data_IF_487596448934
#
_entry.id   IF_487596448934
#
_cell.length_a   1.000
_cell.length_b   1.000
_cell.length_c   1.000
_cell.angle_alpha   90.00
_cell.angle_beta   90.00
_cell.angle_gamma   90.00
#
_symmetry.space_group_name_H-M   'P 1'
#
loop_
_entity.id
_entity.type
_entity.pdbx_description
1 polymer ?
#
# COMPACT_ATOMS: atom_id res chain seq x y z
N UNK A 1 27.99 26.64 3.98
CA UNK A 1 28.39 25.35 3.30
C UNK A 1 28.29 25.33 1.79
N UNK A 2 27.42 25.86 1.41
CA UNK A 2 28.03 26.05 -0.35
C UNK A 2 28.93 27.11 -0.86
N UNK A 3 28.85 28.54 -0.16
CA UNK A 3 30.20 29.51 0.45
C UNK A 3 31.24 29.06 0.87
N UNK A 4 31.14 28.07 1.44
CA UNK A 4 32.42 27.45 1.80
C UNK A 4 33.33 26.27 0.55
N UNK A 5 32.62 26.01 0.24
CA UNK A 5 32.97 25.54 -1.45
C UNK A 5 33.51 26.18 -2.52
N UNK A 6 32.37 26.97 -2.75
CA UNK A 6 33.13 27.80 -3.68
C UNK A 6 34.06 28.87 -3.08
N UNK A 7 34.67 29.18 -2.10
CA UNK A 7 36.08 29.75 -1.42
C UNK A 7 37.21 28.28 -1.66
N UNK A 8 36.87 27.52 -2.16
CA UNK A 8 37.74 26.34 -2.37
C UNK A 8 37.88 25.63 -3.76
N UNK A 9 37.58 26.61 -4.24
CA UNK A 9 37.32 26.96 -6.00
C UNK A 9 36.59 25.98 -6.75
N UNK A 10 35.23 25.77 -6.32
CA UNK A 10 34.36 25.16 -6.67
C UNK A 10 33.67 26.53 -7.71
N UNK A 11 33.54 26.41 -8.88
CA UNK A 11 32.76 27.48 -9.66
C UNK A 11 31.53 26.84 -10.12
N UNK A 12 31.04 25.74 -9.93
CA UNK A 12 29.77 25.22 -10.57
C UNK A 12 28.41 25.60 -9.34
N UNK A 13 27.44 25.27 -10.38
CA UNK A 13 26.52 24.93 -9.86
C UNK A 13 25.67 24.99 -8.45
N UNK A 14 25.26 25.71 -7.48
CA UNK A 14 24.87 24.71 -6.41
C UNK A 14 23.42 24.01 -6.79
N UNK A 15 22.80 23.45 -7.32
CA UNK A 15 21.91 22.72 -7.84
C UNK A 15 22.71 21.37 -7.99
N UNK A 16 23.51 21.29 -9.25
CA UNK A 16 24.42 20.12 -9.43
C UNK A 16 25.07 19.75 -8.30
N UNK A 17 25.43 20.60 -7.35
CA UNK A 17 26.39 19.92 -6.35
C UNK A 17 25.34 19.30 -5.07
N UNK A 18 23.73 19.94 -5.00
CA UNK A 18 22.87 19.44 -4.49
C UNK A 18 22.18 17.86 -4.73
N UNK A 19 21.97 17.85 -6.18
CA UNK A 19 22.00 16.65 -6.80
C UNK A 19 22.54 15.32 -6.53
N UNK A 20 24.10 15.73 -6.72
CA UNK A 20 25.53 14.97 -6.18
C UNK A 20 24.99 14.36 -4.94
N UNK A 21 25.29 15.50 -3.42
CA UNK A 21 25.02 15.10 -2.67
C UNK A 21 23.44 14.05 -2.20
N UNK A 22 22.70 14.95 -2.84
CA UNK A 22 21.63 14.14 -2.37
C UNK A 22 21.56 12.28 -2.82
N UNK A 23 22.72 11.88 -3.74
CA UNK A 23 23.25 10.45 -4.15
C UNK A 23 23.40 9.81 -3.08
N UNK A 24 24.67 10.77 -2.49
CA UNK A 24 25.25 10.86 -1.20
C UNK A 24 24.51 10.36 0.07
N UNK A 25 23.39 11.25 0.56
CA UNK A 25 22.66 10.87 1.55
C UNK A 25 21.93 9.70 1.20
N UNK A 26 21.77 10.03 0.21
CA UNK A 26 20.61 8.21 0.27
C UNK A 26 21.43 7.18 0.27
N UNK A 27 22.75 7.05 -0.19
CA UNK A 27 23.73 6.40 0.18
C UNK A 27 23.61 6.09 1.48
N UNK A 28 24.10 7.07 2.36
CA UNK A 28 24.44 7.04 3.76
C UNK A 28 23.26 6.46 5.00
N UNK A 29 21.76 7.01 4.07
CA UNK A 29 20.92 6.66 5.05
C UNK A 29 20.56 4.95 4.50
N UNK A 30 21.52 4.72 3.33
CA UNK A 30 20.55 3.12 3.18
C UNK A 30 21.61 2.64 4.36
N UNK A 31 23.25 3.25 4.44
CA UNK A 31 24.32 2.58 5.08
C UNK A 31 23.70 2.86 6.80
N UNK A 32 22.96 3.70 7.00
CA UNK A 32 22.75 4.18 8.42
C UNK A 32 20.96 3.62 8.87
N UNK A 33 20.39 3.07 8.03
CA UNK A 33 19.39 2.18 8.77
C UNK A 33 19.26 1.38 9.77
N UNK A 34 18.72 0.81 10.84
CA UNK A 34 18.63 -0.19 11.43
C UNK A 34 18.89 -1.38 10.23
N UNK A 35 19.84 -2.20 10.66
CA UNK A 35 19.58 -3.33 9.37
C UNK A 35 18.60 -4.60 9.67
N UNK A 36 17.69 -3.89 9.31
CA UNK A 36 16.90 -5.27 9.36
C UNK A 36 16.95 -6.38 8.91
N UNK A 37 17.90 -6.71 9.65
CA UNK A 37 17.64 -8.55 9.74
C UNK A 37 16.17 -9.17 9.24
N UNK A 38 16.26 -9.19 8.41
CA UNK A 38 15.14 -10.11 7.55
C UNK A 38 15.51 -11.40 7.65
N UNK A 39 15.56 -12.09 8.93
CA UNK A 39 15.41 -13.48 8.89
C UNK A 39 14.74 -13.88 8.14
N UNK A 40 15.64 -14.71 6.88
CA UNK A 40 14.84 -15.51 6.03
C UNK A 40 13.69 -16.64 6.15
N UNK A 41 12.72 -15.79 6.75
CA UNK A 41 11.76 -16.91 7.19
C UNK A 41 11.61 -18.13 6.09
N UNK A 42 12.10 -19.52 6.32
CA UNK A 42 11.81 -20.36 5.75
C UNK A 42 10.69 -20.42 4.72
N UNK A 43 10.25 -20.81 3.46
CA UNK A 43 9.23 -20.63 2.59
C UNK A 43 8.02 -21.65 3.48
N UNK A 44 6.89 -21.02 3.46
CA UNK A 44 6.03 -21.81 3.66
C UNK A 44 5.39 -22.68 2.58
N UNK A 45 5.64 -23.88 2.64
CA UNK A 45 5.14 -24.83 1.55
C UNK A 45 3.57 -25.28 1.54
N UNK A 46 2.77 -25.69 0.32
CA UNK A 46 1.87 -25.84 -0.03
C UNK A 46 1.56 -27.00 0.38
N UNK A 47 0.30 -27.71 1.65
CA UNK A 47 0.39 -28.78 2.09
C UNK A 47 -0.32 -29.75 0.93
N UNK A 48 -0.90 -29.73 -0.18
CA UNK A 48 -0.97 -30.29 -1.44
C UNK A 48 0.28 -30.43 -2.60
N UNK A 49 0.87 -29.65 -3.23
CA UNK A 49 1.80 -29.38 -3.87
C UNK A 49 3.29 -29.60 -3.25
N UNK A 50 3.19 -29.54 -2.25
CA UNK A 50 4.71 -29.61 -1.71
C UNK A 50 5.70 -28.29 -2.03
N UNK A 51 5.30 -27.56 -3.26
CA UNK A 51 5.57 -26.15 -3.45
C UNK A 51 5.59 -24.95 -2.69
N UNK A 52 6.51 -24.11 -2.85
CA UNK A 52 6.71 -22.69 -1.41
C UNK A 52 5.23 -21.91 -2.10
N UNK A 53 4.79 -21.55 -1.28
CA UNK A 53 3.86 -20.77 -1.31
C UNK A 53 3.96 -19.33 -1.70
N UNK A 54 3.89 -18.92 -2.91
CA UNK A 54 4.78 -17.79 -3.23
C UNK A 54 4.10 -16.09 -2.71
N UNK A 55 4.99 -15.08 -1.97
CA UNK A 55 4.84 -14.09 -1.31
C UNK A 55 3.31 -13.32 -2.06
N UNK A 56 3.21 -13.58 -3.07
CA UNK A 56 2.19 -12.68 -4.36
C UNK A 56 1.00 -13.60 -3.83
N UNK A 57 0.66 -14.63 -3.30
CA UNK A 57 -0.19 -15.56 -3.34
C UNK A 57 -0.66 -15.61 -1.67
N UNK A 58 0.31 -15.39 -1.00
CA UNK A 58 0.32 -15.56 0.69
C UNK A 58 -0.25 -14.04 0.98
N UNK A 59 0.45 -13.20 -0.04
CA UNK A 59 -0.43 -11.57 0.17
C UNK A 59 -1.94 -11.71 -0.07
N UNK A 60 -2.18 -12.00 -1.26
CA UNK A 60 -3.51 -11.88 -1.61
C UNK A 60 -4.83 -12.98 -0.58
N UNK A 61 -4.36 -14.23 -0.33
CA UNK A 61 -4.86 -15.02 0.48
C UNK A 61 -5.10 -13.98 1.93
N UNK A 62 -3.85 -13.18 1.94
CA UNK A 62 -4.21 -12.49 3.82
C UNK A 62 -5.44 -11.77 3.85
N UNK A 63 -5.59 -11.32 2.49
CA UNK A 63 -6.63 -10.24 2.74
C UNK A 63 -8.16 -10.28 2.02
N UNK A 64 -8.16 -11.81 1.70
CA UNK A 64 -9.30 -12.50 1.28
C UNK A 64 -9.89 -12.70 2.23
N UNK A 65 -11.67 -12.56 2.25
CA UNK A 65 -12.57 -13.31 3.18
C UNK A 65 -12.61 -14.50 3.61
N UNK A 66 -13.15 -14.89 4.66
CA UNK A 66 -12.92 -17.05 4.91
C UNK A 66 -14.31 -17.10 3.72
N UNK A 67 -15.09 -16.35 4.15
CA UNK A 67 -16.43 -17.41 3.05
C UNK A 67 -16.09 -17.31 1.66
N UNK A 68 -15.03 -16.69 1.24
CA UNK A 68 -14.90 -16.45 -0.69
C UNK A 68 -13.42 -17.33 -0.61
N UNK A 69 -13.16 -18.10 0.12
CA UNK A 69 -11.99 -19.39 -0.05
C UNK A 69 -12.55 -20.77 -0.92
N UNK A 70 -11.88 -21.53 -1.64
CA UNK A 70 -12.03 -21.81 -1.96
C UNK A 70 -10.97 -23.25 -1.24
N UNK A 71 -11.63 -24.23 -0.74
CA UNK A 71 -11.30 -25.66 0.43
C UNK A 71 -9.54 -25.27 0.18
N UNK A 72 -9.17 -25.33 -1.35
CA UNK A 72 -7.63 -25.48 -1.36
C UNK A 72 -7.09 -24.67 -0.48
N UNK A 73 -7.50 -22.93 -0.84
CA UNK A 73 -7.13 -22.01 -0.51
C UNK A 73 -6.74 -21.78 1.00
N UNK A 74 -7.86 -22.44 1.53
CA UNK A 74 -8.10 -22.54 3.26
C UNK A 74 -7.27 -22.99 3.58
N UNK A 75 -6.45 -24.70 3.27
CA UNK A 75 -5.47 -25.33 3.87
C UNK A 75 -4.38 -24.03 3.50
N UNK A 76 -4.40 -23.67 2.19
CA UNK A 76 -3.04 -22.75 2.21
C UNK A 76 -2.56 -21.80 2.76
N UNK A 77 -4.01 -21.30 3.77
CA UNK A 77 -4.80 -20.06 4.51
C UNK A 77 -3.54 -20.52 6.02
N UNK A 78 -4.11 -21.87 6.38
CA UNK A 78 -3.78 -22.48 7.56
C UNK A 78 -2.39 -23.27 7.15
N UNK A 79 -2.16 -23.69 6.69
CA UNK A 79 -0.29 -23.75 6.69
C UNK A 79 0.29 -22.16 6.67
N UNK A 80 -0.21 -21.40 6.11
CA UNK A 80 0.55 -20.14 6.28
C UNK A 80 0.49 -19.43 7.51
N UNK A 81 -0.68 -19.64 8.57
CA UNK A 81 -0.92 -19.82 10.09
C UNK A 81 0.10 -20.28 10.68
N UNK A 82 0.35 -21.42 10.36
CA UNK A 82 1.25 -22.46 11.39
C UNK A 82 2.63 -21.99 10.68
N UNK A 83 3.00 -21.64 10.02
CA UNK A 83 4.41 -21.16 9.48
C UNK A 83 4.78 -19.71 9.59
N UNK A 84 4.03 -19.08 9.97
CA UNK A 84 4.22 -17.64 10.64
C UNK A 84 3.32 -17.19 11.14
N UNK A 85 3.49 -16.83 12.78
CA UNK A 85 2.62 -16.22 13.88
C UNK A 85 2.29 -14.54 12.99
N UNK A 86 3.79 -13.78 12.54
CA UNK A 86 3.34 -12.33 11.96
C UNK A 86 2.16 -12.40 10.66
N UNK A 87 1.98 -13.38 10.00
CA UNK A 87 1.23 -13.85 8.55
C UNK A 87 -0.54 -13.69 9.53
N UNK A 88 -0.81 -14.91 10.48
CA UNK A 88 -1.17 -15.10 11.28
C UNK A 88 -2.40 -13.04 11.83
N UNK A 89 -1.62 -12.75 12.23
CA UNK A 89 -1.80 -11.51 13.23
C UNK A 89 -2.17 -10.92 11.93
N UNK A 90 -1.59 -10.65 10.93
CA UNK A 90 -1.52 -9.25 10.02
C UNK A 90 -2.73 -9.82 9.05
N UNK A 91 -3.27 -11.27 9.04
CA UNK A 91 -4.73 -11.31 8.87
C UNK A 91 -6.10 -11.27 9.75
N UNK A 92 -5.24 -11.83 10.42
CA UNK A 92 -6.55 -11.07 11.56
C UNK A 92 -6.95 -9.79 11.38
N UNK A 93 -5.86 -8.77 11.67
CA UNK A 93 -6.00 -7.30 11.28
C UNK A 93 -6.79 -7.07 10.50
N UNK A 94 -6.18 -7.55 9.45
CA UNK A 94 -7.17 -7.20 7.69
C UNK A 94 -8.45 -7.81 7.97
N UNK A 95 -8.68 -9.22 8.63
CA UNK A 95 -10.20 -9.22 8.43
C UNK A 95 -11.14 -8.48 9.65
N UNK A 96 -10.35 -7.93 10.58
CA UNK A 96 -11.25 -7.29 11.68
C UNK A 96 -11.64 -5.42 10.60
N UNK A 97 -10.26 -4.94 10.36
CA UNK A 97 -10.41 -3.87 9.08
C UNK A 97 -11.70 -3.94 7.95
N UNK A 98 -11.51 -5.05 7.73
CA UNK A 98 -12.38 -5.18 6.31
C UNK A 98 -13.65 -5.22 6.60
N UNK A 99 -13.98 -5.67 7.91
CA UNK A 99 -15.38 -5.30 8.73
C UNK A 99 -15.62 -4.25 8.76
N UNK A 100 -14.81 -3.58 9.61
CA UNK A 100 -15.15 -2.17 10.25
C UNK A 100 -15.09 -1.30 8.87
N UNK A 101 -14.50 -1.50 8.05
CA UNK A 101 -15.05 -0.94 6.49
C UNK A 101 -16.43 -0.79 6.03
N UNK A 102 -16.65 -2.22 6.03
CA UNK A 102 -18.06 -2.84 5.63
C UNK A 102 -18.90 -2.54 6.76
N UNK A 103 -18.99 -2.39 8.35
CA UNK A 103 -20.08 -2.06 8.97
C UNK A 103 -20.54 -0.84 8.93
N UNK A 104 -20.21 -0.10 8.61
CA UNK A 104 -21.01 1.45 8.63
C UNK A 104 -20.90 2.19 10.27
N UNK A 105 -20.10 1.66 10.99
CA UNK A 105 -20.07 2.40 12.03
C UNK A 105 -18.55 1.85 11.96
N UNK A 106 -17.70 3.46 12.94
CA UNK A 106 -16.88 3.71 12.88
C UNK A 106 -15.81 3.23 14.14
N UNK A 107 -16.79 3.10 15.23
CA UNK A 107 -16.47 3.33 16.64
C UNK A 107 -15.39 2.11 16.80
N UNK A 108 -15.36 0.77 16.33
CA UNK A 108 -13.80 -0.49 16.32
C UNK A 108 -13.04 0.53 16.05
N UNK A 109 -12.94 1.45 15.16
CA UNK A 109 -11.74 2.01 14.06
C UNK A 109 -10.81 2.47 15.51
N UNK A 110 -10.63 2.97 16.35
CA UNK A 110 -9.77 3.60 16.54
C UNK A 110 -8.95 2.29 17.64
N UNK A 111 -9.64 1.41 18.34
CA UNK A 111 -9.25 0.25 19.43
C UNK A 111 -8.04 -0.55 17.99
N UNK A 112 -8.86 -0.69 16.64
CA UNK A 112 -8.36 -1.80 15.75
C UNK A 112 -6.60 -0.97 15.31
N UNK A 113 -6.71 0.44 15.20
CA UNK A 113 -5.70 1.25 15.03
C UNK A 113 -4.04 0.77 16.18
N UNK A 114 -4.60 1.42 17.76
CA UNK A 114 -4.35 0.82 18.35
C UNK A 114 -3.88 -1.07 18.49
N UNK A 115 -4.13 -1.82 18.44
CA UNK A 115 -3.84 -3.05 18.21
C UNK A 115 -2.87 -3.52 17.06
N UNK A 116 -2.89 -2.53 15.57
CA UNK A 116 -2.19 -2.19 14.91
C UNK A 116 -0.59 -1.75 15.22
N UNK A 117 -0.67 -0.88 15.60
CA UNK A 117 0.08 0.53 16.23
C UNK A 117 1.03 -0.60 16.91
N UNK A 118 0.48 -1.22 18.45
CA UNK A 118 1.13 -2.17 19.03
C UNK A 118 2.04 -3.56 18.58
N UNK A 119 1.63 -3.84 17.16
CA UNK A 119 2.33 -4.89 16.57
C UNK A 119 4.00 -4.77 16.38
N UNK A 120 4.69 -5.51 16.55
CA UNK A 120 5.99 -5.59 15.42
C UNK A 120 6.12 -5.23 13.99
N UNK A 121 4.96 -5.41 13.47
CA UNK A 121 4.66 -5.62 12.45
C UNK A 121 4.79 -4.51 11.33
N UNK A 122 6.58 -3.28 11.20
CA UNK A 122 6.70 -2.40 10.83
C UNK A 122 5.46 -1.58 9.47
N UNK A 123 5.54 -2.69 8.54
CA UNK A 123 4.26 -2.38 7.48
C UNK A 123 2.91 -1.71 8.09
N UNK A 124 2.15 -2.34 9.05
CA UNK A 124 1.15 -2.38 9.66
C UNK A 124 1.18 -1.29 10.12
N UNK A 125 2.17 -1.17 11.42
CA UNK A 125 2.29 0.35 11.96
C UNK A 125 2.29 1.44 11.23
N UNK A 126 3.26 1.76 10.35
CA UNK A 126 2.96 2.81 9.21
C UNK A 126 1.87 2.62 8.83
N UNK A 127 1.04 1.71 8.36
CA UNK A 127 -0.47 2.05 7.73
C UNK A 127 -1.20 2.60 9.02
N UNK A 128 -1.60 2.03 10.05
CA UNK A 128 -2.67 2.59 11.09
C UNK A 128 -1.76 3.86 11.55
N UNK A 129 -0.33 4.00 11.98
CA UNK A 129 -0.02 5.98 11.92
C UNK A 129 -0.62 6.39 10.69
N UNK A 130 -0.72 6.47 9.32
CA UNK A 130 -1.36 7.00 8.54
C UNK A 130 -2.70 6.67 8.43
N UNK A 131 -3.63 5.86 8.47
CA UNK A 131 -4.96 6.15 8.83
C UNK A 131 -5.49 6.90 10.09
N UNK A 132 -4.44 6.99 11.14
CA UNK A 132 -4.56 7.68 12.61
C UNK A 132 -4.46 9.28 12.26
N UNK A 133 -3.86 9.81 11.26
CA UNK A 133 -3.51 10.97 11.04
C UNK A 133 -4.87 11.51 10.17
N UNK A 134 -5.36 10.42 9.38
CA UNK A 134 -7.05 10.86 7.99
C UNK A 134 -7.77 10.21 9.19
N UNK A 135 -7.61 10.54 10.32
CA UNK A 135 -9.33 9.39 11.06
C UNK A 135 -10.62 9.74 10.73
N UNK A 136 -10.47 11.22 10.70
CA UNK A 136 -11.59 11.80 10.37
C UNK A 136 -12.26 11.57 9.07
N UNK A 137 -11.35 11.77 8.00
CA UNK A 137 -11.39 11.21 6.86
C UNK A 137 -11.86 9.49 6.74
N UNK A 138 -11.16 8.99 7.19
CA UNK A 138 -11.93 7.41 7.15
C UNK A 138 -13.06 6.97 7.82
N UNK A 139 -12.97 8.00 9.42
CA UNK A 139 -14.48 7.27 10.30
C UNK A 139 -15.64 8.20 9.10
N UNK A 140 -15.64 8.98 8.89
CA UNK A 140 -16.29 9.63 7.52
C UNK A 140 -17.10 8.48 6.14
N UNK A 141 -16.11 8.57 5.85
CA UNK A 141 -15.88 7.47 4.77
C UNK A 141 -17.09 5.69 5.04
N UNK A 142 -17.00 5.67 6.26
CA UNK A 142 -17.04 4.26 6.91
C UNK A 142 -18.94 4.64 7.10
N UNK A 143 -19.65 5.77 7.74
CA UNK A 143 -20.55 6.12 8.14
C UNK A 143 -21.17 6.93 7.46
N UNK A 144 -20.36 7.86 6.15
CA UNK A 144 -21.64 8.13 5.11
C UNK A 144 -21.40 7.29 4.31
N UNK A 145 -23.01 7.49 3.69
CA UNK A 145 -23.31 6.76 2.07
C UNK A 145 -23.15 7.21 0.53
N UNK A 146 -22.32 8.50 1.38
CA UNK A 146 -21.27 9.09 -0.29
C UNK A 146 -19.90 8.36 0.00
N UNK A 147 -19.54 7.66 -1.14
CA UNK A 147 -18.33 7.67 -1.78
C UNK A 147 -17.82 8.43 -2.66
N UNK A 148 -16.87 9.15 -2.63
CA UNK A 148 -15.72 9.44 -4.08
C UNK A 148 -15.32 8.30 -4.65
N UNK A 149 -15.71 7.33 -4.61
CA UNK A 149 -15.12 5.95 -5.32
C UNK A 149 -15.23 6.20 -6.57
N UNK A 150 -16.44 6.89 -6.98
CA UNK A 150 -17.23 6.68 -8.46
C UNK A 150 -16.32 8.09 -9.38
N UNK A 151 -16.21 9.27 -8.26
CA UNK A 151 -15.17 10.72 -8.71
C UNK A 151 -13.80 10.09 -9.05
N UNK A 152 -13.75 9.45 -8.36
CA UNK A 152 -12.00 9.13 -8.17
C UNK A 152 -11.58 7.78 -8.91
N UNK A 153 -12.54 6.80 -9.33
CA UNK A 153 -12.45 5.93 -10.71
C UNK A 153 -12.54 6.41 -11.80
N UNK A 154 -13.52 7.92 -12.16
CA UNK A 154 -13.40 8.38 -13.26
C UNK A 154 -12.48 9.25 -13.77
N UNK A 155 -11.58 9.94 -12.50
CA UNK A 155 -10.28 10.57 -12.71
C UNK A 155 -9.55 9.52 -12.89
N UNK A 156 -9.25 8.61 -12.05
CA UNK A 156 -7.97 7.56 -12.81
C UNK A 156 -8.49 6.81 -13.84
N UNK A 157 -9.23 6.60 -14.50
CA UNK A 157 -9.66 6.35 -16.38
C UNK A 157 -9.20 7.30 -16.86
N UNK A 158 -9.56 8.83 -16.93
CA UNK A 158 -9.25 10.22 -17.74
C UNK A 158 -7.65 9.95 -17.51
N UNK A 159 -6.81 9.75 -16.20
CA UNK A 159 -5.61 10.04 -16.52
C UNK A 159 -4.92 8.75 -16.95
N UNK A 160 -5.52 7.76 -17.38
CA UNK A 160 -5.11 6.30 -17.86
C UNK A 160 -4.62 6.78 -19.61
N UNK A 161 -6.73 7.30 -19.91
CA UNK A 161 -6.49 7.98 -21.05
C UNK A 161 -5.32 8.94 -21.55
N UNK A 162 -5.61 9.90 -20.76
CA UNK A 162 -4.91 10.92 -20.73
C UNK A 162 -2.92 10.56 -20.90
N UNK A 163 -2.61 9.70 -20.33
CA UNK A 163 -1.01 8.73 -20.31
C UNK A 163 -1.09 7.78 -21.61
N UNK A 164 -1.91 7.18 -22.06
CA UNK A 164 -2.19 6.50 -23.18
C UNK A 164 -2.00 7.53 -24.25
N UNK A 165 -2.69 8.41 -24.36
CA UNK A 165 -2.21 9.55 -25.70
C UNK A 165 -2.09 10.85 -25.23
N UNK A 166 -0.73 11.64 -25.57
CA UNK A 166 -0.40 12.72 -25.96
C UNK A 166 -1.68 13.93 -26.90
N UNK A 167 -2.34 14.32 -26.45
CA UNK A 167 -2.88 15.54 -27.20
C UNK A 167 -4.69 15.66 -26.70
N UNK A 168 -5.08 16.70 -26.91
CA UNK A 168 -6.57 16.66 -25.65
C UNK A 168 -7.61 16.50 -26.77
N UNK A 169 -7.38 16.68 -28.13
CA UNK A 169 -8.81 16.34 -29.23
C UNK A 169 -8.74 14.79 -29.01
N UNK A 170 -7.86 13.60 -29.02
CA UNK A 170 -7.64 12.15 -29.64
C UNK A 170 -8.59 12.03 -27.95
N UNK A 171 -8.64 12.57 -27.18
CA UNK A 171 -9.65 12.65 -25.37
C UNK A 171 -10.92 13.47 -25.79
N UNK A 172 -11.15 14.21 -26.31
CA UNK A 172 -12.50 14.39 -26.37
C UNK A 172 -13.42 13.46 -27.33
N UNK A 173 -12.28 12.95 -28.59
CA UNK A 173 -13.63 12.09 -29.20
C UNK A 173 -13.68 11.04 -28.99
N UNK A 174 -13.10 10.42 -27.76
CA UNK A 174 -13.37 9.30 -27.61
C UNK A 174 -13.98 8.97 -25.83
N UNK A 175 -14.32 10.09 -25.49
CA UNK A 175 -14.62 10.80 -23.88
C UNK A 175 -16.39 10.89 -24.65
N UNK A 176 -16.70 11.82 -25.60
CA UNK A 176 -18.04 11.86 -26.25
C UNK A 176 -18.55 10.52 -26.89
N UNK A 177 -19.88 10.30 -26.67
CA UNK A 177 -20.89 9.31 -27.17
C UNK A 177 -21.21 10.11 -28.53
N UNK A 178 -20.87 9.09 -29.57
CA UNK A 178 -21.39 9.39 -30.79
C UNK A 178 -22.83 9.98 -30.56
N UNK A 179 -23.18 11.26 -30.66
CA UNK A 179 -24.70 11.47 -30.92
C UNK A 179 -25.05 10.81 -32.47
N UNK A 180 -26.34 9.62 -31.88
CA UNK A 180 -26.94 9.03 -33.25
C UNK A 180 -27.84 10.22 -33.60
N UNK A 181 -27.60 10.65 -34.67
CA UNK A 181 -27.69 11.45 -35.54
C UNK A 181 -29.38 10.35 -36.01
N UNK A 182 -30.85 10.88 -35.63
CA UNK A 182 -31.73 9.57 -36.30
C UNK A 182 -32.17 10.15 -37.97
#
# INVERSE_FOLDING_TARGET
MFRLIQERGYEGSLTHLQRLLAGWRRAEKQTKGPAVEHQILKPVRDPETGHAISPVIAAALCIKPRGKLTSDQARKVDALKAGSPAFATMRSLAMRFNGIMHGHQADPLAAWMDDAIETDLAPIVRFARTLNRDFYAVKNAIEMPWSNGQVQGQINRLKTLKRAMYGLELLRARMLPFRHTD
#
